data_IF_993367720827
#
_entry.id   IF_993367720827
#
_cell.length_a   1.000
_cell.length_b   1.000
_cell.length_c   1.000
_cell.angle_alpha   90.00
_cell.angle_beta   90.00
_cell.angle_gamma   90.00
#
_symmetry.space_group_name_H-M   'P 1'
#
loop_
_entity.id
_entity.type
_entity.pdbx_description
1 polymer ?
#
# COMPACT_ATOMS: atom_id res chain seq x y z
N UNK A 1 5.41 -0.08 -5.25
CA UNK A 1 4.61 0.35 -4.68
C UNK A 1 3.74 1.00 -6.53
N UNK A 2 4.54 1.86 -6.75
CA UNK A 2 4.22 2.18 -8.29
C UNK A 2 3.40 1.93 -9.27
N UNK A 3 2.35 2.09 -9.88
CA UNK A 3 1.59 1.36 -11.02
C UNK A 3 2.50 0.50 -12.15
N UNK A 4 2.11 -0.59 -12.15
CA UNK A 4 3.57 -1.10 -13.04
C UNK A 4 4.42 -2.23 -12.42
N UNK A 5 4.43 -2.13 -11.51
CA UNK A 5 5.22 -3.12 -11.04
C UNK A 5 6.54 -2.88 -10.54
N UNK A 6 7.92 -3.32 -10.23
CA UNK A 6 9.16 -3.11 -10.27
C UNK A 6 9.29 -4.57 -11.53
N UNK A 7 10.99 -4.71 -11.70
CA UNK A 7 11.15 -6.29 -12.29
C UNK A 7 11.49 -7.38 -11.68
N UNK A 8 11.73 -7.37 -10.40
CA UNK A 8 11.49 -8.29 -9.81
C UNK A 8 9.71 -8.90 -9.55
N UNK A 9 9.13 -8.05 -9.40
CA UNK A 9 7.20 -8.22 -9.25
C UNK A 9 6.74 -8.54 -10.64
N UNK A 10 7.41 -8.05 -12.20
CA UNK A 10 6.95 -8.40 -13.33
C UNK A 10 7.53 -10.13 -13.84
N UNK A 11 9.13 -10.58 -13.25
CA UNK A 11 9.33 -11.56 -13.49
C UNK A 11 8.67 -12.92 -12.14
N UNK A 12 8.77 -12.73 -11.12
CA UNK A 12 7.84 -13.33 -10.26
C UNK A 12 6.55 -14.08 -10.42
N UNK A 13 5.80 -13.03 -11.02
CA UNK A 13 4.67 -12.72 -11.83
C UNK A 13 4.49 -13.69 -13.22
N UNK A 14 5.46 -13.69 -13.98
CA UNK A 14 5.77 -14.84 -15.06
C UNK A 14 5.96 -16.20 -14.99
N UNK A 15 6.71 -15.94 -13.62
CA UNK A 15 7.63 -17.64 -13.40
C UNK A 15 6.06 -18.09 -12.46
N UNK A 16 4.97 -17.54 -12.60
CA UNK A 16 3.60 -18.17 -11.76
C UNK A 16 3.48 -17.54 -10.07
N UNK A 17 4.50 -17.12 -9.56
CA UNK A 17 4.70 -17.12 -8.17
C UNK A 17 3.56 -16.07 -7.80
N UNK A 18 3.26 -16.24 -6.54
CA UNK A 18 2.38 -15.41 -5.83
C UNK A 18 2.73 -14.00 -5.78
N UNK A 19 2.70 -12.59 -5.73
CA UNK A 19 3.59 -11.38 -5.87
C UNK A 19 2.24 -11.17 -5.08
N UNK A 20 2.92 -9.66 -4.18
CA UNK A 20 2.37 -8.56 -3.47
C UNK A 20 3.24 -6.95 -3.54
N UNK A 21 2.19 -6.39 -4.00
CA UNK A 21 2.94 -4.58 -3.81
C UNK A 21 3.16 -4.07 -2.43
N UNK A 22 4.38 -3.43 -2.58
CA UNK A 22 4.38 -2.27 -1.27
C UNK A 22 3.17 -1.54 -1.01
N UNK A 23 2.14 -1.31 -1.89
CA UNK A 23 1.45 -0.88 -1.53
C UNK A 23 0.99 -0.85 0.21
N UNK A 24 0.45 -2.04 0.39
CA UNK A 24 0.12 -2.53 1.61
C UNK A 24 0.88 -2.53 2.81
N UNK A 25 2.37 -2.17 2.75
CA UNK A 25 3.32 -1.83 3.51
C UNK A 25 3.33 -0.52 3.68
N UNK A 26 3.08 0.52 2.65
CA UNK A 26 2.93 1.99 3.02
C UNK A 26 1.62 2.13 3.91
N UNK A 27 0.78 1.56 3.70
CA UNK A 27 -0.47 1.69 4.86
C UNK A 27 -0.36 1.35 6.03
N UNK A 28 0.13 -0.19 6.16
CA UNK A 28 0.72 -0.33 7.78
C UNK A 28 1.50 0.28 8.61
N UNK A 29 2.95 0.80 7.92
CA UNK A 29 3.96 1.52 8.53
C UNK A 29 3.38 2.60 8.79
N UNK A 30 2.08 3.65 7.49
CA UNK A 30 1.79 4.78 7.97
C UNK A 30 0.53 4.66 9.67
N UNK A 31 0.09 3.66 9.10
CA UNK A 31 -1.02 3.38 10.42
C UNK A 31 0.27 2.87 11.79
N UNK A 32 0.87 2.98 11.92
CA UNK A 32 1.89 2.47 13.13
C UNK A 32 2.58 4.03 13.32
N UNK A 33 2.91 4.73 12.31
CA UNK A 33 3.38 6.02 12.77
C UNK A 33 2.61 6.97 13.16
N UNK A 34 1.48 6.97 12.65
CA UNK A 34 0.09 7.65 13.21
C UNK A 34 0.17 7.15 14.74
N UNK A 35 0.25 6.14 14.67
CA UNK A 35 -0.37 5.39 16.07
C UNK A 35 0.62 6.04 17.14
N UNK A 36 2.27 6.22 16.89
CA UNK A 36 3.17 6.46 18.02
C UNK A 36 3.16 8.31 18.08
N UNK A 37 2.77 8.76 16.82
CA UNK A 37 2.92 10.34 17.00
C UNK A 37 1.75 10.87 17.21
N UNK A 38 0.67 10.35 17.15
CA UNK A 38 -0.87 11.19 17.79
C UNK A 38 -1.41 10.36 19.45
N UNK A 39 -0.73 9.34 19.67
CA UNK A 39 -1.11 8.30 20.64
C UNK A 39 -2.69 8.35 20.58
N UNK A 40 -3.24 7.84 19.46
CA UNK A 40 -4.68 7.32 19.04
C UNK A 40 -5.05 6.46 18.15
N UNK A 41 -5.65 5.88 18.29
CA UNK A 41 -6.02 4.69 16.97
C UNK A 41 -6.19 4.79 16.01
N UNK A 42 -4.96 4.27 15.04
CA UNK A 42 -5.73 5.60 13.83
C UNK A 42 -7.24 5.39 12.30
N UNK A 43 -7.20 5.63 12.06
CA UNK A 43 -8.32 5.30 11.21
C UNK A 43 -8.21 4.53 10.15
N UNK A 44 -7.86 2.76 10.35
CA UNK A 44 -6.97 2.47 9.18
C UNK A 44 -7.90 1.93 7.80
N UNK A 45 -9.07 1.70 8.01
CA UNK A 45 -10.22 2.05 7.12
C UNK A 45 -10.39 3.33 6.27
N UNK A 46 -10.16 4.62 6.42
CA UNK A 46 -10.41 5.53 5.53
C UNK A 46 -8.78 5.59 5.07
N UNK A 47 -7.37 5.61 5.73
CA UNK A 47 -6.33 5.13 5.02
C UNK A 47 -6.51 4.16 4.28
N UNK A 48 -6.96 3.15 4.23
CA UNK A 48 -6.90 2.15 3.36
C UNK A 48 -7.78 2.66 1.93
N UNK A 49 -9.22 2.85 2.19
CA UNK A 49 -9.64 3.52 1.38
C UNK A 49 -9.17 4.62 0.19
N UNK A 50 -8.61 5.61 1.02
CA UNK A 50 -8.16 6.63 0.45
C UNK A 50 -6.61 6.48 -0.61
N UNK A 51 -6.30 6.09 0.50
CA UNK A 51 -4.63 5.28 -0.66
C UNK A 51 -4.79 4.43 -1.82
N UNK A 52 -6.02 3.43 -1.87
CA UNK A 52 -6.76 2.56 -3.03
C UNK A 52 -6.80 3.73 -3.94
N UNK A 53 -7.80 4.24 -3.65
CA UNK A 53 -8.13 5.38 -5.08
C UNK A 53 -7.36 6.11 -5.14
N UNK A 54 -6.36 6.71 -4.68
CA UNK A 54 -5.51 7.38 -4.89
C UNK A 54 -4.46 6.18 -6.16
N UNK A 55 -4.01 5.39 -5.76
CA UNK A 55 -2.77 4.05 -6.21
C UNK A 55 -4.36 4.22 -7.59
N UNK A 56 -5.30 3.83 -7.56
CA UNK A 56 -5.99 3.70 -9.02
C UNK A 56 -6.35 4.53 -9.80
N UNK A 57 -5.74 6.03 -9.00
CA UNK A 57 -5.91 7.23 -9.96
C UNK A 57 -7.66 7.59 -9.80
N UNK A 58 -8.13 7.19 -8.96
CA UNK A 58 -9.64 7.39 -8.30
C UNK A 58 -9.70 8.96 -8.30
N UNK A 59 -8.51 9.56 -7.37
CA UNK A 59 -8.24 10.86 -7.17
C UNK A 59 -7.31 11.42 -6.66
N UNK A 60 -6.49 12.46 -6.82
CA UNK A 60 -4.93 13.40 -6.99
C UNK A 60 -4.83 14.02 -5.63
#
# INVERSE_FOLDING_TARGET
YKKGGTQLYRDATAAGSRVLSGISLLLYQGVESFRLWFDVEPPVAIMRQVLYRYYEGDIK
#
